data_IF_343905226586
#
_entry.id   IF_343905226586
#
_cell.length_a   1.000
_cell.length_b   1.000
_cell.length_c   1.000
_cell.angle_alpha   90.00
_cell.angle_beta   90.00
_cell.angle_gamma   90.00
#
_symmetry.space_group_name_H-M   'P 1'
#
loop_
_entity.id
_entity.type
_entity.pdbx_description
1 polymer ?
#
# COMPACT_ATOMS: atom_id res chain seq x y z
N UNK A 1 -16.44 28.06 1.75
CA UNK A 1 -16.26 27.19 2.92
C UNK A 1 -17.38 25.81 2.36
N UNK A 2 -16.83 25.03 2.08
CA UNK A 2 -17.21 23.56 1.35
C UNK A 2 -17.93 22.78 2.88
N UNK A 3 -19.33 22.68 2.86
CA UNK A 3 -19.71 21.31 3.58
C UNK A 3 -19.20 20.88 4.05
N UNK A 4 -19.62 20.04 5.62
CA UNK A 4 -18.80 18.81 6.08
C UNK A 4 -19.79 17.59 5.64
N UNK A 5 -18.96 17.11 4.38
CA UNK A 5 -19.80 15.52 3.94
C UNK A 5 -20.03 15.11 5.54
N UNK A 6 -21.17 14.30 5.24
CA UNK A 6 -21.08 13.46 6.50
C UNK A 6 -20.87 12.43 6.89
N UNK A 7 -20.42 12.56 8.16
CA UNK A 7 -19.08 12.02 8.68
C UNK A 7 -19.04 10.57 8.64
N UNK A 8 -18.18 9.84 7.60
CA UNK A 8 -17.64 8.73 7.20
C UNK A 8 -17.65 8.26 8.70
N UNK A 9 -17.86 6.75 9.02
CA UNK A 9 -18.39 5.84 10.21
C UNK A 9 -16.59 5.78 10.64
N UNK A 10 -16.23 6.00 11.46
CA UNK A 10 -15.14 6.06 12.53
C UNK A 10 -14.80 4.62 13.68
N UNK A 11 -13.82 4.42 13.65
CA UNK A 11 -13.06 3.17 14.55
C UNK A 11 -12.00 4.04 15.31
N UNK A 12 -11.77 3.73 16.81
CA UNK A 12 -10.52 4.66 17.73
C UNK A 12 -9.03 2.64 17.30
N UNK A 13 -8.23 3.22 16.74
CA UNK A 13 -6.82 2.24 17.27
C UNK A 13 -6.45 2.37 17.99
N UNK A 14 -4.95 2.26 18.10
CA UNK A 14 -4.20 2.35 19.60
C UNK A 14 -3.00 1.93 19.35
N UNK A 15 -1.96 2.97 19.10
CA UNK A 15 -0.66 2.67 19.14
C UNK A 15 0.15 2.32 20.32
N UNK A 16 0.56 0.80 20.30
CA UNK A 16 1.07 0.27 21.43
C UNK A 16 2.58 1.24 21.81
N UNK A 17 2.80 1.31 20.77
CA UNK A 17 4.52 2.19 21.03
C UNK A 17 4.28 3.64 21.70
N UNK A 18 3.08 4.21 21.83
CA UNK A 18 2.86 5.39 22.27
C UNK A 18 2.12 5.53 23.35
N UNK A 19 1.37 4.28 23.52
CA UNK A 19 0.57 3.94 24.74
C UNK A 19 1.51 3.69 26.48
N UNK A 20 1.74 4.80 27.08
CA UNK A 20 1.99 5.15 28.58
C UNK A 20 1.47 4.34 29.79
N UNK A 21 0.10 3.91 29.12
CA UNK A 21 -0.84 3.23 30.22
C UNK A 21 -1.55 3.80 31.47
N UNK A 22 -1.49 5.22 31.60
CA UNK A 22 -2.45 6.24 32.27
C UNK A 22 -4.18 5.54 31.94
N UNK A 23 -4.53 5.01 31.04
CA UNK A 23 -5.74 4.07 31.02
C UNK A 23 -7.11 5.14 31.21
N UNK A 24 -6.63 6.41 31.16
CA UNK A 24 -7.86 7.09 31.24
C UNK A 24 -9.23 6.85 30.12
N UNK A 25 -8.28 6.17 28.58
CA UNK A 25 -9.21 5.65 27.80
C UNK A 25 -10.28 4.42 27.69
N UNK A 26 -9.90 3.94 29.22
CA UNK A 26 -10.70 2.95 29.89
C UNK A 26 -12.06 3.05 30.26
N UNK A 27 -11.97 4.61 31.16
CA UNK A 27 -13.06 5.15 32.17
C UNK A 27 -13.78 5.92 31.34
N UNK A 28 -13.31 6.57 30.29
CA UNK A 28 -14.12 7.42 29.09
C UNK A 28 -15.00 6.67 28.31
N UNK A 29 -14.87 5.48 27.78
CA UNK A 29 -15.49 4.46 27.04
C UNK A 29 -16.37 3.80 27.17
N UNK A 30 -17.72 4.03 26.53
CA UNK A 30 -18.79 3.96 26.68
C UNK A 30 -19.42 2.66 26.69
N UNK A 31 -18.79 2.20 25.83
CA UNK A 31 -19.13 1.07 24.85
C UNK A 31 -18.16 -0.44 25.48
N UNK A 32 -16.83 0.12 26.25
CA UNK A 32 -15.75 -0.78 27.05
C UNK A 32 -14.91 -1.30 25.75
N UNK A 33 -14.88 -0.61 24.65
CA UNK A 33 -14.27 -1.20 23.41
C UNK A 33 -12.81 -0.78 23.71
N UNK A 34 -12.18 -0.05 24.68
CA UNK A 34 -11.13 -0.01 24.69
C UNK A 34 -10.34 -0.72 25.61
N UNK A 35 -11.38 -1.45 26.67
CA UNK A 35 -11.01 -2.62 27.63
C UNK A 35 -10.66 -3.93 27.48
N UNK A 36 -9.38 -3.91 27.12
CA UNK A 36 -8.88 -5.49 26.52
C UNK A 36 -7.69 -5.91 27.23
N UNK A 37 -7.84 -6.78 27.43
CA UNK A 37 -6.16 -7.19 27.71
C UNK A 37 -4.96 -7.23 26.97
N UNK A 38 -5.24 -7.52 25.74
CA UNK A 38 -4.01 -7.14 24.84
C UNK A 38 -3.68 -6.21 24.42
N UNK A 39 -4.81 -4.75 25.38
CA UNK A 39 -4.62 -3.12 24.67
C UNK A 39 -5.03 -3.48 23.34
N UNK A 40 -5.75 -3.93 22.38
CA UNK A 40 -6.02 -3.59 21.30
C UNK A 40 -7.39 -3.03 20.91
N UNK A 41 -7.90 -2.01 21.07
CA UNK A 41 -9.14 -1.82 21.11
C UNK A 41 -10.44 -2.37 19.92
N UNK A 42 -10.99 -3.13 20.94
CA UNK A 42 -12.59 -3.70 20.18
C UNK A 42 -13.20 -3.22 18.96
N UNK A 43 -12.88 -3.46 17.89
CA UNK A 43 -13.50 -2.29 17.06
C UNK A 43 -15.12 -3.03 16.48
N UNK A 44 -15.41 -3.59 16.78
CA UNK A 44 -16.85 -4.65 16.82
C UNK A 44 -17.76 -3.83 18.38
N UNK A 45 -17.24 -3.32 19.20
CA UNK A 45 -18.08 -2.66 20.27
C UNK A 45 -17.72 -1.02 20.27
N UNK A 46 -16.40 -0.72 19.34
CA UNK A 46 -16.60 0.58 19.12
C UNK A 46 -17.76 1.45 18.19
N UNK A 47 -18.06 2.71 19.01
CA UNK A 47 -18.97 3.48 18.04
C UNK A 47 -18.58 4.44 17.41
N UNK A 48 -17.41 4.72 17.79
CA UNK A 48 -16.45 5.76 16.85
C UNK A 48 -16.68 7.06 17.11
N UNK A 49 -17.07 7.24 18.78
CA UNK A 49 -17.59 8.65 19.34
C UNK A 49 -16.05 9.85 19.97
N UNK A 50 -15.04 9.05 19.51
CA UNK A 50 -13.40 9.82 19.97
C UNK A 50 -13.25 10.24 21.10
N UNK A 51 -14.00 9.71 22.32
CA UNK A 51 -13.78 9.85 23.84
C UNK A 51 -12.44 9.62 24.67
N UNK A 52 -11.99 8.02 24.01
CA UNK A 52 -11.00 7.55 24.41
C UNK A 52 -9.45 8.44 22.92
N UNK A 53 -10.02 8.74 22.42
CA UNK A 53 -8.47 9.54 21.60
C UNK A 53 -8.23 10.68 22.32
N UNK A 54 -9.33 11.42 22.22
CA UNK A 54 -9.46 12.91 23.24
C UNK A 54 -8.61 13.00 24.39
N UNK A 55 -9.16 12.14 25.41
CA UNK A 55 -8.73 11.66 26.06
C UNK A 55 -7.36 11.18 26.56
N UNK A 56 -6.67 10.94 25.64
CA UNK A 56 -5.32 10.06 25.47
C UNK A 56 -3.95 11.00 25.72
N UNK A 57 -3.65 11.14 26.83
CA UNK A 57 -2.61 12.02 27.57
C UNK A 57 -1.18 12.20 26.38
N UNK A 58 -0.55 10.93 25.89
CA UNK A 58 0.02 10.16 24.99
C UNK A 58 -0.36 10.42 23.40
N UNK A 59 -1.48 10.75 23.05
CA UNK A 59 -1.97 10.88 21.70
C UNK A 59 -1.32 9.44 20.99
N UNK A 60 -1.96 8.11 22.10
CA UNK A 60 -1.57 6.88 21.22
C UNK A 60 -2.90 5.96 20.37
N UNK A 61 -4.37 7.14 20.55
CA UNK A 61 -5.45 6.63 20.22
C UNK A 61 -5.61 7.19 19.28
N UNK A 62 -5.89 6.86 17.45
CA UNK A 62 -6.34 7.63 16.84
C UNK A 62 -7.83 7.30 15.65
N UNK A 63 -8.43 8.05 15.44
CA UNK A 63 -9.82 7.46 14.67
C UNK A 63 -9.62 7.41 13.66
N UNK A 64 -9.88 6.27 13.00
CA UNK A 64 -9.59 5.80 12.09
C UNK A 64 -11.08 5.43 11.17
N UNK A 65 -11.22 6.38 9.38
CA UNK A 65 -11.96 5.89 8.79
C UNK A 65 -12.58 4.16 8.48
N UNK A 66 -13.85 3.87 8.05
CA UNK A 66 -13.91 2.69 7.79
C UNK A 66 -14.06 2.73 6.33
N UNK A 67 -14.17 3.59 5.59
CA UNK A 67 -13.61 4.51 3.91
C UNK A 67 -12.72 5.27 4.14
N UNK A 68 -11.59 4.39 3.25
CA UNK A 68 -10.52 5.30 3.57
C UNK A 68 -10.87 6.24 1.84
N UNK A 69 -9.39 7.41 2.16
CA UNK A 69 -9.98 8.39 0.89
C UNK A 69 -9.48 7.57 -0.07
N UNK A 70 -9.72 8.07 -1.52
CA UNK A 70 -9.41 7.23 -2.61
C UNK A 70 -7.97 7.45 -3.06
N UNK A 71 -7.14 6.72 -3.69
CA UNK A 71 -5.53 6.53 -3.99
C UNK A 71 -5.17 7.98 -4.79
N UNK A 72 -5.35 8.90 -4.07
CA UNK A 72 -4.54 10.08 -4.87
C UNK A 72 -3.28 9.59 -6.24
N UNK A 73 -3.67 10.27 -7.53
CA UNK A 73 -2.83 9.88 -8.61
C UNK A 73 -1.45 10.26 -8.36
N UNK A 74 -0.53 9.61 -8.77
CA UNK A 74 0.51 10.02 -8.93
C UNK A 74 1.27 9.88 -10.41
N UNK A 75 2.31 10.87 -10.46
CA UNK A 75 3.21 11.31 -11.96
C UNK A 75 3.74 9.44 -12.12
N UNK A 76 3.39 9.14 -13.27
CA UNK A 76 4.01 7.84 -13.85
C UNK A 76 5.77 7.81 -13.73
N UNK A 77 6.44 8.65 -13.83
CA UNK A 77 7.74 8.68 -14.13
C UNK A 77 7.91 8.60 -12.61
N UNK A 78 7.44 8.90 -11.50
CA UNK A 78 7.99 8.65 -10.11
C UNK A 78 7.28 7.51 -9.85
N UNK A 79 6.20 6.77 -9.90
CA UNK A 79 6.05 5.59 -9.90
C UNK A 79 6.76 4.36 -10.89
N UNK A 80 6.51 4.77 -11.98
CA UNK A 80 8.27 4.01 -12.94
C UNK A 80 9.65 3.98 -12.19
N UNK A 81 10.15 4.93 -11.76
CA UNK A 81 11.41 5.09 -10.88
C UNK A 81 11.10 4.48 -9.61
N UNK A 82 10.24 4.14 -8.63
CA UNK A 82 10.14 3.38 -7.41
C UNK A 82 9.98 2.22 -7.69
N UNK A 83 9.65 1.78 -9.25
CA UNK A 83 9.39 0.18 -9.37
C UNK A 83 10.76 -0.31 -9.66
N UNK A 84 11.51 0.67 -10.72
CA UNK A 84 12.82 0.06 -11.08
C UNK A 84 13.47 -0.20 -9.73
N UNK A 85 13.20 0.89 -8.67
CA UNK A 85 14.00 1.17 -6.96
C UNK A 85 14.15 -0.33 -6.32
N UNK A 86 12.76 -1.15 -6.90
CA UNK A 86 12.08 -1.70 -5.83
C UNK A 86 12.84 -3.36 -6.53
N UNK A 87 13.31 -3.37 -7.77
CA UNK A 87 13.35 -4.43 -8.55
C UNK A 87 15.03 -4.25 -8.01
N UNK A 88 16.27 -3.09 -8.22
CA UNK A 88 17.28 -3.16 -7.74
C UNK A 88 17.38 -3.81 -6.05
N UNK A 89 16.33 -3.02 -5.25
CA UNK A 89 16.16 -3.67 -3.70
C UNK A 89 15.96 -5.28 -3.55
N UNK A 90 14.68 -5.31 -4.67
CA UNK A 90 14.97 -6.91 -4.49
C UNK A 90 16.19 -8.08 -4.91
N UNK A 91 16.92 -7.58 -5.84
CA UNK A 91 18.06 -8.24 -6.39
C UNK A 91 19.36 -7.74 -4.73
N UNK A 92 19.59 -6.60 -4.24
CA UNK A 92 20.12 -6.41 -3.21
C UNK A 92 19.84 -7.12 -2.07
N UNK A 93 18.47 -7.53 -1.85
CA UNK A 93 17.88 -8.29 -0.69
C UNK A 93 18.31 -9.79 -1.33
N UNK A 94 18.33 -10.28 -2.38
CA UNK A 94 18.65 -11.30 -2.54
C UNK A 94 20.42 -11.79 -2.56
N UNK A 95 20.72 -10.96 -2.98
CA UNK A 95 22.52 -10.76 -2.78
C UNK A 95 23.27 -11.34 -1.04
N UNK A 96 22.39 -10.26 -0.10
CA UNK A 96 22.75 -10.06 1.00
C UNK A 96 22.29 -11.55 1.81
N UNK A 97 21.02 -11.78 1.30
CA UNK A 97 20.66 -13.67 1.95
C UNK A 97 21.61 -14.74 1.71
N UNK A 98 22.93 -14.31 0.99
CA UNK A 98 23.76 -15.36 0.49
C UNK A 98 24.99 -14.71 1.69
N UNK A 99 24.97 -13.36 2.67
CA UNK A 99 26.21 -13.07 3.23
C UNK A 99 25.87 -13.45 4.58
N UNK A 100 27.22 -14.64 5.31
CA UNK A 100 26.18 -15.41 6.60
C UNK A 100 26.68 -13.60 7.24
N UNK A 101 25.83 -14.25 8.78
CA UNK A 101 26.77 -13.35 9.48
C UNK A 101 25.44 -12.28 9.67
N UNK A 102 25.92 -11.75 11.19
CA UNK A 102 24.42 -10.08 11.35
C UNK A 102 24.52 -9.06 10.06
N UNK A 103 25.63 -9.09 9.83
CA UNK A 103 25.42 -7.93 8.29
C UNK A 103 24.68 -8.00 7.48
N UNK A 104 24.96 -9.59 7.03
CA UNK A 104 23.84 -9.88 5.95
C UNK A 104 22.47 -9.98 5.97
N UNK A 105 22.58 -10.02 7.48
CA UNK A 105 20.82 -10.29 8.11
C UNK A 105 20.68 -9.01 7.81
N UNK A 106 21.36 -7.62 8.20
CA UNK A 106 20.75 -6.13 8.55
C UNK A 106 20.82 -6.10 6.64
N UNK A 107 21.59 -6.01 6.03
CA UNK A 107 21.35 -5.60 5.04
C UNK A 107 20.46 -6.23 3.97
N UNK A 108 19.86 -7.63 4.04
CA UNK A 108 18.87 -8.14 3.08
C UNK A 108 17.69 -7.36 4.29
N UNK A 109 17.77 -7.38 5.68
CA UNK A 109 16.15 -6.55 6.78
C UNK A 109 15.92 -5.34 5.63
N UNK A 110 16.90 -4.59 5.65
CA UNK A 110 16.88 -3.43 5.07
C UNK A 110 16.50 -3.35 4.27
N UNK A 111 17.21 -3.68 2.60
CA UNK A 111 16.62 -3.83 1.59
C UNK A 111 15.36 -4.53 1.19
N UNK A 112 14.45 -5.15 2.36
CA UNK A 112 13.24 -5.23 2.40
C UNK A 112 12.40 -4.40 2.81
N UNK A 113 12.71 -3.99 3.76
CA UNK A 113 11.93 -2.57 4.52
C UNK A 113 12.38 -1.57 3.50
N UNK A 114 12.99 -1.11 2.27
CA UNK A 114 13.18 -0.32 1.72
C UNK A 114 12.35 -0.56 0.20
N UNK A 115 11.92 -1.66 -0.17
CA UNK A 115 11.42 -2.01 -1.26
C UNK A 115 9.79 -2.12 -0.39
N UNK A 116 9.28 -2.54 0.55
CA UNK A 116 7.97 -2.30 1.04
C UNK A 116 7.86 -0.83 1.37
N UNK A 117 8.64 -0.33 1.35
CA UNK A 117 8.08 1.29 1.11
C UNK A 117 8.13 1.98 0.23
N UNK A 118 9.14 1.61 -0.91
CA UNK A 118 9.07 2.22 -2.17
C UNK A 118 7.55 1.16 -2.76
N UNK A 119 7.28 0.44 -2.62
CA UNK A 119 6.01 -0.56 -3.10
C UNK A 119 5.07 0.72 -2.53
N UNK A 120 4.83 1.04 -1.41
CA UNK A 120 3.63 2.20 -0.68
C UNK A 120 4.14 3.02 -1.38
N UNK A 121 4.40 4.06 -1.83
CA UNK A 121 4.82 5.05 -2.35
C UNK A 121 4.74 4.95 -3.71
N UNK A 122 4.90 3.87 -4.50
CA UNK A 122 4.24 3.55 -5.98
C UNK A 122 2.90 3.18 -6.34
N UNK A 123 1.55 3.51 -5.27
CA UNK A 123 0.67 3.51 -5.28
C UNK A 123 -0.64 2.50 -3.90
N UNK A 124 0.94 1.51 -3.49
CA UNK A 124 0.22 0.20 -2.76
C UNK A 124 -0.34 0.93 -1.10
N UNK A 125 -0.83 2.25 -1.03
CA UNK A 125 -0.66 2.44 0.26
C UNK A 125 -2.00 2.21 0.56
N UNK A 126 -2.94 2.50 0.05
CA UNK A 126 -4.48 2.18 0.36
C UNK A 126 -5.02 1.13 0.02
N UNK A 127 -5.24 0.31 1.39
CA UNK A 127 -6.02 -1.55 0.84
C UNK A 127 -7.27 -1.24 0.07
N UNK A 128 -7.89 -0.18 0.14
CA UNK A 128 -9.14 -0.14 -0.66
C UNK A 128 -8.90 0.49 -2.22
N UNK A 129 -7.68 0.14 -2.34
CA UNK A 129 -7.95 0.75 -3.66
C UNK A 129 -7.55 0.03 -4.82
N UNK A 130 -7.88 0.27 -6.45
CA UNK A 130 -8.34 -0.75 -7.24
C UNK A 130 -6.31 -1.22 -7.76
N UNK A 131 -5.38 -0.68 -7.58
CA UNK A 131 -4.20 -1.38 -7.58
C UNK A 131 -4.25 -2.47 -6.43
N UNK A 132 -4.70 -2.53 -5.23
CA UNK A 132 -4.73 -3.34 -4.20
C UNK A 132 -5.38 -4.63 -4.81
N UNK A 133 -6.66 -4.43 -5.11
CA UNK A 133 -7.88 -5.45 -5.84
C UNK A 133 -7.37 -6.29 -7.20
N UNK A 134 -6.88 -5.36 -7.74
CA UNK A 134 -5.89 -5.82 -9.08
C UNK A 134 -4.85 -6.94 -8.77
N UNK A 135 -3.30 -6.50 -7.96
CA UNK A 135 -2.67 -7.35 -7.60
C UNK A 135 -3.00 -8.04 -7.09
N UNK A 136 -4.04 -8.27 -6.32
CA UNK A 136 -4.60 -9.33 -5.43
C UNK A 136 -5.08 -10.68 -6.42
N UNK A 137 -5.84 -10.10 -6.95
CA UNK A 137 -6.53 -10.85 -8.71
C UNK A 137 -4.96 -11.81 -8.77
N UNK A 138 -4.35 -11.16 -9.85
CA UNK A 138 -2.95 -11.33 -10.28
C UNK A 138 -2.00 -12.24 -9.54
N UNK A 139 -2.09 -12.06 -8.57
CA UNK A 139 -1.26 -13.14 -7.09
C UNK A 139 -1.71 -14.13 -7.34
N UNK A 140 -2.91 -14.24 -7.23
CA UNK A 140 -3.92 -15.24 -7.00
C UNK A 140 -3.30 -16.49 -7.57
N UNK A 141 -3.29 -16.78 -8.76
CA UNK A 141 -2.24 -17.58 -9.77
C UNK A 141 -1.01 -18.20 -9.64
N UNK A 142 -0.27 -17.35 -8.53
CA UNK A 142 1.77 -17.24 -8.54
C UNK A 142 1.51 -18.68 -7.74
N UNK A 143 2.68 -19.43 -7.77
CA UNK A 143 3.30 -20.55 -6.74
C UNK A 143 3.61 -20.21 -5.56
N UNK A 144 2.88 -21.13 -4.57
CA UNK A 144 3.40 -20.25 -2.67
C UNK A 144 2.51 -19.83 -2.89
N UNK A 145 1.27 -18.68 -3.19
CA UNK A 145 0.41 -17.75 -2.86
C UNK A 145 -0.52 -18.55 -2.41
N UNK A 146 -1.00 -18.44 -0.80
CA UNK A 146 -2.89 -19.02 -0.43
C UNK A 146 -3.75 -18.29 -0.89
N UNK A 147 -4.42 -18.99 -1.84
CA UNK A 147 -5.51 -18.84 -2.53
C UNK A 147 -6.59 -18.30 -1.82
N UNK A 148 -6.80 -19.07 -0.55
CA UNK A 148 -7.91 -18.74 0.21
C UNK A 148 -7.74 -17.56 0.85
N UNK A 149 -6.42 -17.11 1.49
CA UNK A 149 -6.25 -15.98 2.10
C UNK A 149 -6.41 -15.02 0.78
N UNK A 150 -5.89 -14.79 -0.36
CA UNK A 150 -6.32 -14.05 -1.62
C UNK A 150 -8.25 -13.85 -1.51
N UNK A 151 -8.46 -14.87 -2.00
CA UNK A 151 -10.01 -14.45 -1.74
C UNK A 151 -11.18 -14.02 -0.94
N UNK A 152 -10.10 -14.41 0.76
CA UNK A 152 -10.87 -13.78 1.90
C UNK A 152 -10.41 -12.12 1.38
N UNK A 153 -9.39 -11.76 1.23
CA UNK A 153 -9.14 -10.55 1.42
C UNK A 153 -10.09 -9.59 0.32
N UNK A 154 -10.19 -10.19 -0.87
CA UNK A 154 -10.89 -10.10 -2.18
C UNK A 154 -12.93 -9.72 -1.55
N UNK A 155 -12.58 -10.67 -1.19
CA UNK A 155 -14.28 -10.54 -0.34
C UNK A 155 -14.92 -9.74 1.08
N UNK A 156 -13.32 -9.56 1.56
CA UNK A 156 -14.18 -8.75 2.82
C UNK A 156 -13.72 -7.06 2.88
N UNK A 157 -12.75 -7.21 1.54
CA UNK A 157 -12.48 -5.27 1.61
C UNK A 157 -13.49 -4.94 0.68
N UNK A 158 -13.97 -4.01 0.84
CA UNK A 158 -14.64 -3.04 -0.14
C UNK A 158 -13.82 -1.58 -0.76
N UNK A 159 -13.44 -2.30 -1.87
CA UNK A 159 -12.43 -1.50 -2.76
C UNK A 159 -13.28 -0.58 -3.31
N UNK A 160 -12.58 0.65 -3.55
CA UNK A 160 -13.31 1.81 -4.52
C UNK A 160 -13.24 1.53 -5.50
N UNK A 161 -14.77 1.46 -6.47
CA UNK A 161 -14.79 1.08 -7.75
C UNK A 161 -14.17 2.78 -8.70
N UNK A 162 -13.29 2.33 -9.09
CA UNK A 162 -12.88 3.72 -10.07
C UNK A 162 -13.83 3.89 -10.88
N UNK A 163 -14.17 5.38 -11.27
CA UNK A 163 -14.32 5.47 -12.65
C UNK A 163 -13.68 5.30 -13.85
N UNK A 164 -13.86 4.59 -14.72
CA UNK A 164 -12.96 4.32 -15.87
C UNK A 164 -12.41 5.38 -16.35
N UNK A 165 -11.08 4.93 -16.10
CA UNK A 165 -9.93 5.78 -16.86
C UNK A 165 -9.68 5.15 -18.03
N UNK A 166 -10.37 5.12 -19.22
CA UNK A 166 -10.71 4.59 -20.23
C UNK A 166 -9.19 3.97 -20.63
N UNK A 167 -8.88 2.24 -20.60
CA UNK A 167 -7.64 1.68 -20.68
C UNK A 167 -7.80 1.95 -22.51
N UNK A 168 -7.37 2.60 -22.99
CA UNK A 168 -6.84 2.63 -24.38
C UNK A 168 -5.01 1.69 -24.19
N UNK A 169 -5.02 0.40 -23.99
CA UNK A 169 -4.26 -0.65 -23.95
C UNK A 169 -3.36 -0.52 -25.39
N UNK A 170 -2.49 0.99 -25.29
CA UNK A 170 -1.08 1.16 -26.32
C UNK A 170 0.05 -0.05 -26.12
N UNK A 171 0.16 -0.61 -26.72
CA UNK A 171 1.39 -1.56 -26.97
C UNK A 171 2.87 -0.98 -27.72
N UNK A 172 3.98 -0.73 -27.73
CA UNK A 172 5.05 -0.38 -27.99
C UNK A 172 6.05 -1.22 -28.07
N UNK A 173 6.85 -1.80 -29.17
CA UNK A 173 8.11 -2.31 -29.04
C UNK A 173 9.18 -1.62 -29.66
N UNK A 174 10.41 -2.04 -28.66
CA UNK A 174 11.79 -1.57 -28.97
C UNK A 174 12.29 -2.09 -30.26
N UNK A 175 12.65 -1.08 -31.37
CA UNK A 175 12.77 -1.76 -32.78
C UNK A 175 14.69 -2.10 -32.27
N UNK A 176 15.13 -1.62 -31.59
CA UNK A 176 16.44 -1.98 -30.92
C UNK A 176 16.85 -3.75 -30.51
N UNK A 177 16.13 -3.59 -29.32
CA UNK A 177 16.29 -4.81 -28.49
C UNK A 177 14.87 -5.60 -28.23
N UNK A 178 13.65 -5.21 -28.92
CA UNK A 178 12.29 -5.96 -28.98
C UNK A 178 11.63 -5.87 -27.48
N UNK A 179 12.19 -5.52 -26.39
CA UNK A 179 11.63 -5.20 -25.27
C UNK A 179 10.09 -4.28 -25.23
N UNK A 180 8.93 -5.17 -25.06
CA UNK A 180 7.61 -4.51 -24.94
C UNK A 180 7.13 -3.76 -24.01
N UNK A 181 6.72 -2.45 -23.91
CA UNK A 181 5.78 -1.70 -22.98
C UNK A 181 4.82 -1.93 -23.29
N UNK A 182 3.51 -1.97 -22.01
CA UNK A 182 2.05 -1.92 -21.82
C UNK A 182 1.43 -0.12 -21.53
N UNK A 183 1.11 0.34 -21.91
CA UNK A 183 0.72 2.06 -21.36
C UNK A 183 0.66 2.89 -22.64
N UNK A 184 0.69 4.21 -21.88
CA UNK A 184 1.07 5.65 -22.82
C UNK A 184 2.53 5.44 -22.72
N UNK A 185 3.82 5.83 -23.41
CA UNK A 185 4.82 5.80 -23.95
C UNK A 185 5.67 7.44 -23.57
N UNK A 186 5.70 7.32 -22.22
CA UNK A 186 5.83 8.96 -22.00
C UNK A 186 7.38 9.48 -23.32
N UNK A 187 7.26 10.73 -23.35
CA UNK A 187 8.75 11.38 -24.03
C UNK A 187 10.06 11.18 -23.34
N UNK A 188 9.83 10.82 -21.97
CA UNK A 188 11.20 10.91 -21.23
C UNK A 188 11.50 9.01 -21.35
N UNK A 189 10.56 8.28 -21.37
CA UNK A 189 10.53 6.31 -21.34
C UNK A 189 11.85 6.01 -22.19
N UNK A 190 12.82 5.69 -21.14
CA UNK A 190 13.66 4.93 -21.69
C UNK A 190 13.96 3.16 -21.45
N UNK A 191 14.24 2.27 -22.53
CA UNK A 191 13.94 1.05 -23.00
C UNK A 191 14.84 0.46 -21.71
N UNK A 192 14.41 -0.61 -20.66
CA UNK A 192 15.25 -0.75 -19.63
C UNK A 192 15.84 -1.62 -19.77
N UNK A 193 16.15 -2.62 -20.94
CA UNK A 193 17.10 -3.34 -22.05
C UNK A 193 18.30 -2.91 -22.28
N UNK A 194 18.21 -1.85 -23.19
CA UNK A 194 19.55 -1.19 -24.30
C UNK A 194 19.74 0.66 -23.89
N UNK A 195 18.88 0.70 -22.85
CA UNK A 195 18.88 2.31 -22.60
C UNK A 195 18.45 3.36 -23.72
N UNK A 196 17.74 2.94 -24.91
CA UNK A 196 17.41 3.77 -25.69
C UNK A 196 16.13 4.66 -25.51
N UNK A 197 15.94 5.69 -26.20
CA UNK A 197 15.10 6.49 -25.81
C UNK A 197 13.80 5.96 -26.10
N UNK A 198 12.48 6.61 -25.74
CA UNK A 198 11.21 6.74 -26.26
C UNK A 198 10.87 6.45 -28.00
N UNK A 199 11.81 7.29 -29.07
CA UNK A 199 11.67 7.20 -30.34
C UNK A 199 12.02 6.15 -31.16
N UNK A 200 12.86 5.31 -30.38
CA UNK A 200 13.27 3.75 -30.52
C UNK A 200 12.44 3.00 -30.49
N UNK A 201 10.97 3.10 -29.52
CA UNK A 201 9.69 2.24 -30.13
C UNK A 201 8.75 2.46 -30.62
N UNK A 202 8.45 1.45 -31.43
CA UNK A 202 7.56 1.29 -32.65
C UNK A 202 5.98 0.80 -31.99
N UNK A 203 4.67 1.72 -32.10
CA UNK A 203 3.51 0.90 -31.82
C UNK A 203 3.30 -0.55 -32.25
N UNK A 204 2.52 -1.31 -31.53
CA UNK A 204 2.22 -2.47 -31.91
C UNK A 204 0.69 -2.70 -31.71
N UNK A 205 0.29 -2.36 -32.59
CA UNK A 205 -1.65 -3.52 -32.54
C UNK A 205 -1.66 -4.18 -31.39
#
# INVERSE_FOLDING_TARGET
MSNPKSGSKKYAVRNLRLCTKDCLCLYVCPTGATDTENSIIDVAKCIGCGDCADSCPSGAITMMPYELPEQQPKDDKVTDANRRLILSKAEAENLASQIPGALGKAIERSSRLMAEDLCREAGFMLPQSRNAKEFLKKIRSYPGVPKEAVDSLLNSIEFHEGSSAKETEEKWKCSVCGYVHTGKLSEYFTCPICGQPHTAFERIQ
#
